data_IF_131742579628
#
_entry.id   IF_131742579628
#
_cell.length_a   1.000
_cell.length_b   1.000
_cell.length_c   1.000
_cell.angle_alpha   90.00
_cell.angle_beta   90.00
_cell.angle_gamma   90.00
#
_symmetry.space_group_name_H-M   'P 1'
#
loop_
_entity.id
_entity.type
_entity.pdbx_description
1 polymer ?
#
# COMPACT_ATOMS: atom_id res chain seq x y z
N UNK A 1 -2.99 10.53 -8.58
CA UNK A 1 -1.65 9.82 -8.89
C UNK A 1 -2.31 8.58 -9.79
N UNK A 2 -0.94 8.28 -10.63
CA UNK A 2 -1.46 7.24 -11.19
C UNK A 2 -0.99 5.67 -10.40
N UNK A 3 -1.11 4.69 -11.20
CA UNK A 3 -0.79 3.22 -10.60
C UNK A 3 1.02 3.55 -9.93
N UNK A 4 1.81 3.99 -10.79
CA UNK A 4 2.94 3.70 -11.14
C UNK A 4 3.49 4.38 -9.99
N UNK A 5 3.06 5.75 -9.41
CA UNK A 5 3.46 6.83 -8.70
C UNK A 5 2.62 6.18 -7.16
N UNK A 6 1.64 5.72 -6.82
CA UNK A 6 1.36 4.64 -6.19
C UNK A 6 2.12 3.60 -5.47
N UNK A 7 2.35 2.99 -6.67
CA UNK A 7 3.42 1.87 -5.98
C UNK A 7 4.49 2.22 -5.56
N UNK A 8 5.14 3.22 -6.43
CA UNK A 8 6.29 3.80 -5.80
C UNK A 8 6.63 4.11 -4.65
N UNK A 9 5.40 4.94 -3.94
CA UNK A 9 5.31 5.41 -2.63
C UNK A 9 5.44 4.33 -1.66
N UNK A 10 4.32 3.12 -1.94
CA UNK A 10 4.39 2.08 -1.16
C UNK A 10 5.53 1.33 -0.76
N UNK A 11 6.66 1.49 -1.68
CA UNK A 11 7.70 0.69 -1.55
C UNK A 11 8.96 1.77 -1.26
N UNK A 12 8.24 2.68 -1.36
CA UNK A 12 9.23 4.19 -0.59
C UNK A 12 9.07 3.86 1.11
N UNK A 13 7.34 3.75 1.14
CA UNK A 13 6.99 3.49 2.69
C UNK A 13 7.49 2.07 3.59
N UNK A 14 7.19 1.23 2.69
CA UNK A 14 8.03 -0.39 2.96
C UNK A 14 9.53 -0.47 3.40
N UNK A 15 10.44 0.58 2.31
CA UNK A 15 11.54 0.46 3.07
C UNK A 15 11.89 1.04 4.28
N UNK A 16 11.51 2.05 4.52
CA UNK A 16 10.81 3.16 5.79
C UNK A 16 10.84 2.80 7.04
N UNK A 17 9.80 1.89 7.13
CA UNK A 17 9.54 0.97 8.14
C UNK A 17 10.01 -0.30 8.34
N UNK A 18 10.83 -1.21 7.08
CA UNK A 18 10.72 -2.42 7.51
C UNK A 18 11.96 -2.99 6.88
N UNK A 19 13.09 -1.52 6.44
CA UNK A 19 14.15 -2.08 5.88
C UNK A 19 14.15 -3.02 4.71
N UNK A 20 13.15 -2.79 3.57
CA UNK A 20 13.21 -3.78 2.82
C UNK A 20 14.10 -3.29 1.79
N UNK A 21 14.59 -3.59 1.07
CA UNK A 21 15.05 -3.27 -0.55
C UNK A 21 13.98 -2.64 -1.49
N UNK A 22 13.98 -1.48 -2.02
CA UNK A 22 12.56 -1.32 -3.20
C UNK A 22 13.12 -1.88 -3.99
N UNK A 23 14.38 -2.03 -4.83
CA UNK A 23 14.74 -2.78 -5.83
C UNK A 23 14.25 -4.51 -5.72
N UNK A 24 13.97 -4.81 -4.75
CA UNK A 24 13.23 -6.07 -4.72
C UNK A 24 11.67 -6.55 -4.64
N UNK A 25 11.00 -5.39 -4.86
CA UNK A 25 9.44 -5.07 -4.46
C UNK A 25 9.19 -4.67 -5.88
N UNK A 26 7.98 -5.27 -6.51
CA UNK A 26 7.44 -5.43 -7.58
C UNK A 26 5.47 -5.26 -7.18
N UNK A 27 4.68 -5.01 -7.95
CA UNK A 27 2.86 -5.33 -8.17
C UNK A 27 2.91 -6.74 -7.20
N UNK A 28 3.50 -7.46 -8.24
CA UNK A 28 3.24 -8.89 -7.13
C UNK A 28 3.74 -9.47 -5.79
N UNK A 29 4.61 -8.71 -5.21
CA UNK A 29 4.94 -8.80 -4.18
C UNK A 29 3.72 -9.03 -2.85
N UNK A 30 4.04 -10.32 -2.06
CA UNK A 30 2.78 -9.96 -1.11
C UNK A 30 3.00 -9.68 0.45
N UNK A 31 2.00 -9.69 1.18
CA UNK A 31 2.25 -9.58 2.29
C UNK A 31 3.26 -10.56 3.05
N UNK A 32 2.96 -11.87 2.80
CA UNK A 32 3.97 -12.37 3.47
C UNK A 32 5.68 -12.73 2.73
N UNK A 33 5.49 -12.42 1.77
CA UNK A 33 6.93 -12.09 1.36
C UNK A 33 7.70 -11.02 1.91
N UNK A 34 6.85 -10.12 2.12
CA UNK A 34 8.06 -8.66 3.03
C UNK A 34 7.37 -8.97 3.97
N UNK A 35 6.92 -9.93 4.61
CA UNK A 35 7.23 -10.90 6.27
C UNK A 35 6.98 -10.06 7.56
N UNK A 36 5.62 -8.92 6.81
CA UNK A 36 4.69 -8.26 7.94
C UNK A 36 3.44 -8.90 8.15
N UNK A 37 2.97 -8.75 9.42
CA UNK A 37 1.99 -9.12 9.99
C UNK A 37 0.68 -8.07 9.31
N UNK A 38 -0.50 -8.78 10.10
CA UNK A 38 -1.45 -7.91 9.68
C UNK A 38 -2.03 -6.47 10.32
N UNK A 39 -1.24 -6.14 11.72
CA UNK A 39 -1.16 -5.48 12.98
C UNK A 39 -0.63 -4.14 11.90
N UNK A 40 0.64 -4.65 11.64
CA UNK A 40 1.84 -3.25 10.85
C UNK A 40 1.11 -3.14 9.39
N UNK A 41 0.17 -4.21 8.75
CA UNK A 41 -0.25 -3.65 7.25
C UNK A 41 -0.81 -2.42 7.65
N UNK A 42 -1.86 -2.92 8.93
CA UNK A 42 -2.51 -1.68 8.70
C UNK A 42 -2.20 -0.20 9.42
N UNK A 43 -1.12 -0.37 10.09
CA UNK A 43 0.03 0.91 10.53
C UNK A 43 0.15 1.30 8.83
N UNK A 44 0.61 0.59 8.07
CA UNK A 44 1.03 1.06 6.88
C UNK A 44 0.23 1.68 6.25
N UNK A 45 -0.94 1.06 5.87
CA UNK A 45 -1.69 1.82 5.10
C UNK A 45 -2.71 3.25 6.11
N UNK A 46 -2.26 3.69 7.19
CA UNK A 46 -2.45 4.48 7.66
C UNK A 46 -1.74 5.87 7.68
N UNK A 47 -0.09 5.36 7.50
CA UNK A 47 0.64 6.26 6.89
C UNK A 47 0.42 6.75 5.29
N UNK A 48 -0.34 5.42 4.64
CA UNK A 48 -0.50 5.83 3.65
C UNK A 48 -1.63 7.33 3.06
N UNK A 49 -2.87 6.77 3.94
CA UNK A 49 -3.51 7.73 4.05
C UNK A 49 -2.85 8.80 4.43
N UNK A 50 -2.27 9.17 5.12
CA UNK A 50 -1.75 10.63 5.61
C UNK A 50 -0.68 11.06 4.78
N UNK A 51 -0.14 10.23 3.83
CA UNK A 51 0.77 10.86 2.87
C UNK A 51 0.29 10.95 1.47
N UNK A 52 -0.91 10.60 1.02
CA UNK A 52 -1.31 10.76 -0.52
C UNK A 52 -2.30 11.61 0.08
N UNK A 53 -3.32 11.86 1.42
CA UNK A 53 -4.07 12.68 1.28
C UNK A 53 -5.37 12.24 1.57
N UNK A 54 -5.80 10.71 1.46
CA UNK A 54 -6.98 10.36 1.33
C UNK A 54 -7.62 9.61 2.70
N UNK A 55 -8.67 9.27 2.62
CA UNK A 55 -9.21 8.35 3.67
C UNK A 55 -9.94 7.01 3.22
N UNK A 56 -9.43 5.96 3.65
CA UNK A 56 -9.90 4.94 3.40
C UNK A 56 -11.23 4.49 3.82
N UNK A 57 -12.13 4.50 3.02
CA UNK A 57 -13.57 3.87 3.44
C UNK A 57 -13.97 2.33 3.89
N UNK A 58 -12.83 1.97 3.54
CA UNK A 58 -12.76 0.33 3.65
C UNK A 58 -11.37 -0.14 3.79
N UNK A 59 -11.10 -0.74 4.43
CA UNK A 59 -9.71 -1.91 4.25
C UNK A 59 -10.28 -3.01 4.11
N UNK A 60 -10.70 -3.25 3.10
CA UNK A 60 -11.11 -4.53 2.89
C UNK A 60 -10.11 -5.04 1.55
N UNK A 61 -9.20 -5.90 2.45
CA UNK A 61 -7.71 -6.47 1.81
C UNK A 61 -7.98 -8.41 1.42
N UNK A 62 -7.70 -9.11 0.81
CA UNK A 62 -7.72 -10.29 0.97
C UNK A 62 -6.71 -10.51 2.34
N UNK A 63 -6.78 -11.98 2.08
CA UNK A 63 -5.70 -12.78 3.36
C UNK A 63 -4.26 -12.44 2.96
N UNK A 64 -3.61 -12.66 2.23
CA UNK A 64 -2.43 -12.21 1.51
C UNK A 64 -1.87 -11.56 0.24
N UNK A 65 -2.39 -9.94 0.75
CA UNK A 65 -2.52 -8.70 -0.48
C UNK A 65 -1.15 -8.50 -1.16
N UNK A 66 -1.14 -8.64 -2.49
CA UNK A 66 -0.04 -8.00 -3.34
C UNK A 66 -0.15 -6.64 -3.30
N UNK A 67 1.15 -6.15 -3.38
CA UNK A 67 0.86 -4.44 -3.53
C UNK A 67 -0.09 -3.91 -4.68
N UNK A 68 0.04 -4.57 -5.38
CA UNK A 68 -0.90 -4.14 -6.94
C UNK A 68 -2.55 -4.41 -6.14
N UNK A 69 -2.68 -5.14 -4.97
CA UNK A 69 -3.98 -5.21 -4.23
C UNK A 69 -4.09 -4.08 -3.68
N UNK A 70 -2.99 -3.48 -2.79
CA UNK A 70 -3.06 -1.96 -2.09
C UNK A 70 -3.46 -1.35 -3.08
N UNK A 71 -2.42 -1.00 -3.91
CA UNK A 71 -2.84 0.00 -5.34
C UNK A 71 -3.91 0.63 -5.65
N UNK A 72 -4.98 -0.61 -6.14
CA UNK A 72 -6.27 -0.66 -6.69
C UNK A 72 -7.11 -0.20 -5.70
N UNK A 73 -6.84 -0.38 -3.92
CA UNK A 73 -7.74 0.27 -3.18
C UNK A 73 -7.29 1.24 -2.77
N UNK A 74 -6.10 1.85 -3.16
CA UNK A 74 -5.50 3.36 -2.97
C UNK A 74 -6.36 4.03 -4.06
N UNK A 75 -6.25 3.60 -5.37
CA UNK A 75 -6.82 4.66 -6.34
C UNK A 75 -8.11 4.64 -6.42
N UNK A 76 -9.06 3.21 -5.99
CA UNK A 76 -10.43 3.41 -5.95
C UNK A 76 -10.57 4.25 -4.88
N UNK A 77 -10.41 4.22 -3.75
CA UNK A 77 -10.64 5.19 -2.83
C UNK A 77 -10.18 6.70 -3.10
N UNK A 78 -8.89 6.95 -3.77
CA UNK A 78 -8.88 8.31 -3.76
C UNK A 78 -9.63 9.02 -5.16
N UNK A 79 -10.02 8.09 -6.06
CA UNK A 79 -11.02 8.77 -7.05
C UNK A 79 -12.42 9.12 -6.75
N UNK A 80 -13.03 7.99 -5.68
CA UNK A 80 -14.09 8.99 -4.70
C UNK A 80 -14.07 10.36 -4.29
N UNK A 81 -13.07 10.07 -3.53
CA UNK A 81 -12.72 11.25 -2.95
C UNK A 81 -12.35 12.52 -3.65
N UNK A 82 -11.85 12.59 -4.51
CA UNK A 82 -11.47 13.62 -6.24
C UNK A 82 -13.02 13.67 -7.04
N UNK A 83 -13.88 13.07 -6.80
CA UNK A 83 -15.16 13.46 -7.96
C UNK A 83 -15.82 14.59 -7.34
#
# INVERSE_FOLDING_TARGET
MDREQILERLKALIHERFGVDPASLNGATTQSEIGIDSLLMVDMMLDVETELGFTFESMDLPRNPSLDTIVDLVQRNMAKQQA
#
